data_IF_928723707487
#
_entry.id   IF_928723707487
#
_cell.length_a   1.000
_cell.length_b   1.000
_cell.length_c   1.000
_cell.angle_alpha   90.00
_cell.angle_beta   90.00
_cell.angle_gamma   90.00
#
_symmetry.space_group_name_H-M   'P 1'
#
loop_
_entity.id
_entity.type
_entity.pdbx_description
1 polymer ?
#
# COMPACT_ATOMS: atom_id res chain seq x y z
N UNK A 1 19.59 -14.15 22.08
CA UNK A 1 18.35 -14.52 20.74
C UNK A 1 17.73 -13.11 20.47
N UNK A 2 18.85 -12.38 19.44
CA UNK A 2 18.82 -11.43 18.73
C UNK A 2 17.51 -11.32 18.07
N UNK A 3 16.69 -10.49 19.01
CA UNK A 3 15.68 -9.35 18.26
C UNK A 3 16.23 -7.98 16.77
N UNK A 4 16.91 -8.39 15.78
CA UNK A 4 17.19 -7.52 15.04
C UNK A 4 16.38 -7.08 14.39
N UNK A 5 15.27 -5.92 14.61
CA UNK A 5 14.81 -5.75 13.91
C UNK A 5 14.77 -5.22 12.38
N UNK A 6 14.72 -5.13 11.37
CA UNK A 6 14.96 -4.97 10.34
C UNK A 6 14.72 -3.85 9.97
N UNK A 7 15.31 -2.34 10.30
CA UNK A 7 14.83 -0.85 10.19
C UNK A 7 15.46 -0.35 10.18
N UNK A 8 16.50 -0.38 9.74
CA UNK A 8 17.80 0.90 10.11
C UNK A 8 18.41 1.83 8.97
N UNK A 9 17.74 1.06 7.52
CA UNK A 9 18.01 1.86 6.34
C UNK A 9 17.08 1.90 5.36
N UNK A 10 16.09 1.79 5.45
CA UNK A 10 15.03 1.57 4.48
C UNK A 10 13.93 2.78 4.10
N UNK A 11 14.15 3.41 3.28
CA UNK A 11 13.32 4.73 3.13
C UNK A 11 12.11 4.42 1.76
N UNK A 12 10.78 4.65 2.28
CA UNK A 12 9.32 4.57 1.61
C UNK A 12 9.12 5.57 1.02
N UNK A 13 9.32 5.61 -0.69
CA UNK A 13 8.67 6.52 -1.02
C UNK A 13 7.45 6.29 -2.02
N UNK A 14 6.54 7.15 -1.74
CA UNK A 14 4.94 6.85 -2.53
C UNK A 14 5.27 8.01 -4.60
N UNK A 15 5.24 6.94 -5.52
CA UNK A 15 5.37 7.14 -6.91
C UNK A 15 3.92 7.95 -7.58
N UNK A 16 3.07 7.27 -6.77
CA UNK A 16 1.55 7.16 -6.93
C UNK A 16 0.83 7.15 -6.51
N UNK A 17 -0.23 7.39 -6.13
CA UNK A 17 -1.31 7.34 -4.91
C UNK A 17 -3.17 7.94 -5.60
N UNK A 18 -3.81 6.46 -6.06
CA UNK A 18 -5.18 6.91 -6.24
C UNK A 18 -6.33 6.70 -5.41
N UNK A 19 -7.54 7.13 -5.06
CA UNK A 19 -8.52 7.09 -3.88
C UNK A 19 -9.44 7.44 -4.41
N UNK A 20 -10.41 6.65 -3.96
CA UNK A 20 -12.08 6.65 -4.20
C UNK A 20 -12.91 6.24 -3.03
N UNK A 21 -13.64 7.31 -2.32
CA UNK A 21 -14.46 7.28 -1.22
C UNK A 21 -15.72 6.41 -1.35
N UNK A 22 -15.81 5.93 -0.50
CA UNK A 22 -17.19 4.95 -0.12
C UNK A 22 -17.79 4.49 0.85
N UNK A 23 -19.02 4.43 1.29
CA UNK A 23 -19.91 4.44 2.27
C UNK A 23 -19.93 5.77 2.96
N UNK A 24 -19.99 6.10 4.47
CA UNK A 24 -20.38 6.87 4.99
C UNK A 24 -18.97 8.14 5.26
N UNK A 25 -18.13 7.54 5.33
CA UNK A 25 -16.68 8.18 5.17
C UNK A 25 -15.13 7.28 5.23
N UNK A 26 -15.45 6.04 4.60
CA UNK A 26 -14.46 5.43 4.21
C UNK A 26 -13.53 5.51 2.70
N UNK A 27 -12.36 5.20 2.66
CA UNK A 27 -11.63 5.31 0.98
C UNK A 27 -11.10 3.82 0.93
N UNK A 28 -10.98 3.19 -0.12
CA UNK A 28 -9.75 2.68 -0.93
C UNK A 28 -8.94 3.47 -1.73
N UNK A 29 -7.25 3.61 -1.07
CA UNK A 29 -6.58 3.89 -2.10
C UNK A 29 -5.68 3.02 -2.22
N UNK A 30 -5.28 2.95 -3.58
CA UNK A 30 -4.13 2.46 -4.37
C UNK A 30 -3.11 2.84 -4.68
N UNK A 31 -2.07 2.69 -3.88
CA UNK A 31 -0.45 3.82 -4.37
C UNK A 31 0.39 3.03 -4.71
N UNK A 32 1.31 2.91 -5.61
CA UNK A 32 2.71 2.65 -6.15
C UNK A 32 3.54 3.44 -4.84
N UNK A 33 4.66 2.38 -4.57
CA UNK A 33 5.73 2.65 -3.47
C UNK A 33 7.11 2.28 -4.28
N UNK A 34 7.84 2.32 -3.56
CA UNK A 34 9.40 2.26 -3.61
C UNK A 34 10.00 2.04 -2.40
N UNK A 35 10.67 0.55 -2.02
CA UNK A 35 11.36 1.18 -1.00
C UNK A 35 12.81 0.85 -1.97
N UNK A 36 13.50 2.09 -1.18
CA UNK A 36 14.97 2.27 -0.81
C UNK A 36 15.75 1.82 0.20
N UNK A 37 16.68 1.01 -0.40
CA UNK A 37 17.52 0.31 0.53
C UNK A 37 19.47 0.30 0.18
N UNK A 38 20.07 0.62 1.05
CA UNK A 38 21.47 0.73 0.43
C UNK A 38 21.89 -0.56 -0.54
N UNK A 39 21.45 -1.64 -0.83
CA UNK A 39 21.61 -3.03 -1.46
C UNK A 39 20.75 -2.16 -2.96
N UNK A 40 19.78 -2.00 -2.93
CA UNK A 40 18.86 -1.76 -4.44
C UNK A 40 17.40 -0.82 -3.90
N UNK A 41 16.73 -0.89 -5.06
CA UNK A 41 15.47 -0.28 -4.49
C UNK A 41 13.98 -1.38 -5.35
N UNK A 42 13.38 -1.33 -4.51
CA UNK A 42 12.43 -2.31 -5.20
C UNK A 42 10.74 -1.67 -5.00
N UNK A 43 10.15 -1.48 -5.87
CA UNK A 43 8.55 -1.07 -5.82
C UNK A 43 7.26 -1.79 -5.96
N UNK A 44 6.34 -1.66 -5.29
CA UNK A 44 5.72 -2.31 -4.80
C UNK A 44 4.15 -1.51 -4.58
N UNK A 45 2.81 -2.11 -4.51
CA UNK A 45 1.87 -1.48 -4.81
C UNK A 45 1.01 -1.85 -3.31
N UNK A 46 0.45 -0.58 -2.71
CA UNK A 46 -0.05 -0.67 -1.45
C UNK A 46 -1.76 -0.59 -1.50
N UNK A 47 -2.30 -1.24 -1.58
CA UNK A 47 -3.90 -1.18 -2.00
C UNK A 47 -3.65 -1.47 0.19
N UNK A 48 -5.05 0.14 0.18
CA UNK A 48 -5.07 0.74 1.24
C UNK A 48 -6.41 0.61 2.15
N UNK A 49 -7.19 0.37 3.05
CA UNK A 49 -8.66 0.90 3.54
C UNK A 49 -7.95 2.13 4.60
N UNK A 50 -8.72 3.42 4.18
CA UNK A 50 -8.75 4.29 5.47
C UNK A 50 -10.53 4.80 5.73
N UNK A 51 -10.29 5.98 6.48
CA UNK A 51 -11.28 7.08 6.52
C UNK A 51 -11.01 7.96 6.95
N UNK A 52 -12.05 8.84 7.24
CA UNK A 52 -12.17 10.43 7.31
C UNK A 52 -12.87 10.90 8.64
N UNK A 53 -11.96 11.52 9.48
CA UNK A 53 -12.29 12.04 10.88
C UNK A 53 -12.96 13.43 10.16
N UNK A 54 -14.31 13.72 11.53
CA UNK A 54 -15.17 14.79 11.52
C UNK A 54 -14.12 15.96 10.95
N UNK A 55 -13.30 16.18 11.70
CA UNK A 55 -12.29 17.54 10.98
C UNK A 55 -11.40 17.63 9.59
N UNK A 56 -11.78 16.12 8.67
CA UNK A 56 -11.40 16.05 7.27
C UNK A 56 -10.29 15.45 7.29
N UNK A 57 -9.53 14.94 8.54
CA UNK A 57 -8.14 14.52 8.06
C UNK A 57 -8.18 12.97 7.86
N UNK A 58 -7.49 12.18 7.23
CA UNK A 58 -7.55 11.07 7.18
C UNK A 58 -6.60 9.94 7.68
N UNK A 59 -7.35 8.51 8.18
CA UNK A 59 -6.46 7.76 8.77
C UNK A 59 -6.41 6.34 8.39
N UNK A 60 -5.82 5.94 8.01
CA UNK A 60 -5.68 4.53 7.05
C UNK A 60 -5.85 3.47 8.43
N UNK A 61 -6.63 2.71 8.34
CA UNK A 61 -7.50 1.42 8.77
C UNK A 61 -5.94 0.14 8.97
N UNK A 62 -6.09 -0.29 7.87
CA UNK A 62 -5.18 -1.74 7.11
C UNK A 62 -4.90 -1.36 6.00
N UNK A 63 -3.54 -2.22 5.60
CA UNK A 63 -3.17 -2.13 4.39
C UNK A 63 -2.84 -3.27 3.59
N UNK A 64 -2.24 -3.91 2.69
CA UNK A 64 -1.87 -4.59 2.07
C UNK A 64 -0.89 -4.48 1.16
N UNK A 65 0.30 -5.35 1.08
CA UNK A 65 1.27 -5.03 -0.22
C UNK A 65 1.33 -6.02 -1.26
N UNK A 66 1.15 -5.81 -2.17
CA UNK A 66 1.16 -6.16 -3.70
C UNK A 66 2.47 -6.07 -3.85
N UNK A 67 3.85 -7.37 -3.82
CA UNK A 67 4.69 -7.32 -5.06
C UNK A 67 4.29 -6.52 -6.53
N UNK A 68 5.33 -5.95 -6.92
CA UNK A 68 5.61 -5.26 -8.15
C UNK A 68 5.94 -6.90 -9.55
N UNK A 69 5.18 -7.91 -8.98
CA UNK A 69 5.36 -8.67 -10.17
C UNK A 69 4.45 -9.29 -11.21
N UNK A 70 4.43 -9.02 -12.38
CA UNK A 70 3.35 -9.00 -13.44
C UNK A 70 2.62 -10.36 -12.96
N UNK A 71 3.10 -11.59 -12.64
CA UNK A 71 2.07 -13.00 -12.66
C UNK A 71 1.28 -12.41 -11.29
N UNK A 72 1.70 -12.01 -10.14
CA UNK A 72 1.03 -11.90 -9.13
C UNK A 72 -0.20 -10.55 -8.74
N UNK A 73 0.27 -9.38 -10.11
CA UNK A 73 -0.33 -8.31 -10.37
C UNK A 73 -1.96 -9.35 -10.81
N UNK A 74 -1.47 -9.81 -12.28
CA UNK A 74 -2.73 -10.29 -13.25
C UNK A 74 -3.79 -11.19 -12.50
N UNK A 75 -3.11 -11.90 -11.38
CA UNK A 75 -4.07 -12.96 -10.58
C UNK A 75 -4.45 -11.97 -9.50
N UNK A 76 -4.55 -11.01 -8.86
CA UNK A 76 -4.83 -10.00 -7.72
C UNK A 76 -5.77 -9.05 -8.82
N UNK A 77 -5.65 -8.71 -10.23
CA UNK A 77 -7.22 -7.42 -10.30
C UNK A 77 -7.95 -8.72 -10.84
N UNK A 78 -7.62 -10.00 -11.40
CA UNK A 78 -8.69 -10.95 -12.22
C UNK A 78 -9.38 -11.65 -10.97
N UNK A 79 -9.06 -11.81 -9.69
CA UNK A 79 -9.65 -12.14 -8.71
C UNK A 79 -10.55 -11.16 -7.93
N UNK A 80 -10.17 -9.96 -8.36
CA UNK A 80 -11.03 -8.80 -7.56
C UNK A 80 -12.20 -8.48 -8.52
N UNK A 81 -12.04 -8.67 -10.10
CA UNK A 81 -12.98 -8.63 -10.98
C UNK A 81 -14.20 -9.53 -11.38
N UNK A 82 -13.60 -10.84 -11.16
CA UNK A 82 -14.65 -11.83 -10.88
C UNK A 82 -15.39 -12.33 -9.77
N UNK A 83 -14.85 -11.94 -8.93
CA UNK A 83 -15.85 -12.04 -7.12
C UNK A 83 -16.70 -11.22 -7.41
#
# INVERSE_FOLDING_TARGET
MDDEAPGKNVDFITLSAEKIPFGRNNFIEVARKKAITKEGENEFISLSRGYYLPDGTERFKKSVTIPDDPKIKDFVIEKIRTM
#
